data_IF_202002844377
#
_entry.id   IF_202002844377
#
_cell.length_a   1.000
_cell.length_b   1.000
_cell.length_c   1.000
_cell.angle_alpha   90.00
_cell.angle_beta   90.00
_cell.angle_gamma   90.00
#
_symmetry.space_group_name_H-M   'P 1'
#
loop_
_entity.id
_entity.type
_entity.pdbx_description
1 polymer ?
#
# COMPACT_ATOMS: atom_id res chain seq x y z
N UNK A 1 -3.88 48.68 7.27
CA UNK A 1 -4.92 47.68 6.50
C UNK A 1 -3.90 46.86 6.25
N UNK A 2 -3.57 45.91 6.48
CA UNK A 2 -2.46 44.86 6.10
C UNK A 2 -2.59 43.07 6.13
N UNK A 3 -3.61 42.81 7.21
CA UNK A 3 -3.68 41.77 7.87
C UNK A 3 -4.55 40.84 7.16
N UNK A 4 -5.29 41.32 6.12
CA UNK A 4 -6.09 40.21 5.61
C UNK A 4 -5.61 39.25 4.17
N UNK A 5 -4.34 39.77 3.92
CA UNK A 5 -4.35 38.79 2.40
C UNK A 5 -3.16 37.79 3.16
N UNK A 6 -2.71 37.87 4.10
CA UNK A 6 -1.96 36.21 4.73
C UNK A 6 -3.28 35.37 5.12
N UNK A 7 -4.03 35.51 6.02
CA UNK A 7 -5.57 34.56 6.42
C UNK A 7 -6.06 34.21 5.18
N UNK A 8 -6.58 35.15 3.76
CA UNK A 8 -6.75 34.72 3.01
C UNK A 8 -5.88 33.39 2.01
N UNK A 9 -4.95 34.01 2.26
CA UNK A 9 -4.14 33.20 1.43
C UNK A 9 -4.03 31.46 2.19
N UNK A 10 -3.99 31.53 3.31
CA UNK A 10 -3.57 30.27 4.41
C UNK A 10 -4.96 29.81 4.32
N UNK A 11 -6.15 30.05 4.10
CA UNK A 11 -7.57 29.99 4.21
C UNK A 11 -7.49 28.82 2.78
N UNK A 12 -7.02 29.90 0.98
CA UNK A 12 -7.34 28.57 0.17
C UNK A 12 -6.29 27.88 0.29
N UNK A 13 -4.98 28.04 0.73
CA UNK A 13 -3.75 26.86 0.37
C UNK A 13 -4.66 25.60 1.38
N UNK A 14 -5.01 26.00 2.63
CA UNK A 14 -5.95 24.65 3.30
C UNK A 14 -7.06 24.27 2.31
N UNK A 15 -8.05 24.96 2.14
CA UNK A 15 -8.88 24.42 1.31
C UNK A 15 -8.80 23.66 -0.01
N UNK A 16 -7.50 24.08 -0.94
CA UNK A 16 -7.21 23.44 -1.72
C UNK A 16 -6.24 22.01 -1.68
N UNK A 17 -5.63 21.81 -0.10
CA UNK A 17 -5.18 20.12 0.44
C UNK A 17 -6.41 19.92 0.45
N UNK A 18 -7.62 19.99 1.25
CA UNK A 18 -8.64 19.68 1.96
C UNK A 18 -8.90 18.39 0.70
N UNK A 19 -9.46 19.48 -0.36
CA UNK A 19 -10.16 19.17 -1.27
C UNK A 19 -9.62 17.79 -2.03
N UNK A 20 -8.22 18.29 -2.27
CA UNK A 20 -7.42 17.22 -2.94
C UNK A 20 -7.54 15.94 -2.52
N UNK A 21 -7.26 15.41 -1.17
CA UNK A 21 -7.02 15.04 -0.27
C UNK A 21 -8.35 14.14 -0.05
N UNK A 22 -9.32 15.23 0.05
CA UNK A 22 -10.57 14.36 0.04
C UNK A 22 -11.42 13.60 -1.44
N UNK A 23 -10.59 14.37 -1.74
CA UNK A 23 -10.77 13.28 -3.89
C UNK A 23 -9.95 12.52 -3.99
N UNK A 24 -8.87 12.42 -3.64
CA UNK A 24 -8.07 11.55 -3.33
C UNK A 24 -8.35 10.03 -2.87
N UNK A 25 -9.48 10.53 -1.56
CA UNK A 25 -9.70 9.49 -0.53
C UNK A 25 -10.86 9.12 -1.40
N UNK A 26 -11.97 9.46 -1.79
CA UNK A 26 -13.60 9.19 -2.44
C UNK A 26 -12.91 8.26 -3.92
N UNK A 27 -11.58 8.69 -4.32
CA UNK A 27 -11.14 8.14 -5.88
C UNK A 27 -10.73 6.84 -5.37
N UNK A 28 -10.45 6.16 -4.25
CA UNK A 28 -9.74 5.05 -3.54
C UNK A 28 -10.71 4.51 -3.40
N UNK A 29 -12.22 4.93 -2.76
CA UNK A 29 -12.91 3.84 -2.56
C UNK A 29 -14.03 3.31 -3.22
N UNK A 30 -13.78 4.12 -4.53
CA UNK A 30 -14.69 3.75 -5.87
C UNK A 30 -14.25 2.95 -6.70
N UNK A 31 -12.74 2.91 -6.74
CA UNK A 31 -11.86 1.91 -7.03
C UNK A 31 -11.57 0.81 -6.37
N UNK A 32 -11.49 0.57 -4.95
CA UNK A 32 -11.24 -0.30 -3.88
C UNK A 32 -12.17 -1.73 -5.04
N UNK A 33 -14.01 -1.61 -5.40
CA UNK A 33 -14.13 -2.72 -5.90
C UNK A 33 -13.81 -3.20 -7.25
N UNK A 34 -12.99 -2.36 -7.77
CA UNK A 34 -12.54 -2.68 -9.53
C UNK A 34 -11.29 -3.21 -9.11
N UNK A 35 -10.25 -2.90 -8.12
CA UNK A 35 -8.76 -3.50 -7.76
C UNK A 35 -9.23 -4.76 -7.32
N UNK A 36 -10.36 -5.06 -6.22
CA UNK A 36 -10.66 -5.90 -5.81
C UNK A 36 -10.95 -7.26 -6.96
N UNK A 37 -11.49 -7.09 -7.87
CA UNK A 37 -12.18 -7.78 -8.89
C UNK A 37 -11.09 -8.17 -9.97
N UNK A 38 -10.34 -6.73 -10.26
CA UNK A 38 -9.03 -7.33 -10.71
C UNK A 38 -7.85 -8.34 -9.96
N UNK A 39 -7.62 -8.43 -8.69
CA UNK A 39 -6.85 -9.52 -7.81
C UNK A 39 -7.53 -10.41 -7.89
N UNK A 40 -9.09 -10.54 -7.98
CA UNK A 40 -9.76 -11.56 -8.09
C UNK A 40 -9.53 -12.56 -9.24
N UNK A 41 -9.65 -11.63 -10.58
CA UNK A 41 -9.34 -12.22 -11.80
C UNK A 41 -8.09 -12.65 -12.29
N UNK A 42 -7.02 -12.13 -11.54
CA UNK A 42 -5.44 -12.75 -11.70
C UNK A 42 -5.51 -14.28 -10.93
N UNK A 43 -6.04 -13.85 -9.60
CA UNK A 43 -5.99 -15.14 -8.78
C UNK A 43 -6.54 -16.34 -9.14
N UNK A 44 -7.80 -16.66 -9.61
CA UNK A 44 -8.69 -17.36 -10.68
C UNK A 44 -8.10 -17.86 -11.90
N UNK A 45 -7.22 -16.82 -12.25
CA UNK A 45 -6.07 -17.20 -13.66
C UNK A 45 -5.28 -18.38 -12.87
N UNK A 46 -4.62 -18.28 -12.51
CA UNK A 46 -3.14 -18.88 -11.27
C UNK A 46 -3.66 -19.81 -10.45
N UNK A 47 -4.69 -20.02 -9.69
CA UNK A 47 -5.22 -20.96 -8.90
C UNK A 47 -6.57 -20.75 -8.39
N UNK A 48 -6.76 -21.39 -6.84
CA UNK A 48 -8.00 -21.78 -6.62
C UNK A 48 -8.23 -20.11 -5.58
N UNK A 49 -9.42 -19.37 -6.35
CA UNK A 49 -10.14 -18.56 -5.37
C UNK A 49 -11.16 -19.12 -3.99
N UNK A 50 -11.09 -18.55 -2.62
CA UNK A 50 -11.40 -19.23 -1.84
C UNK A 50 -13.37 -18.74 -2.05
N UNK A 51 -14.16 -19.10 -2.48
CA UNK A 51 -15.15 -19.14 -2.76
C UNK A 51 -16.29 -18.67 -1.16
N UNK A 52 -16.56 -17.57 -1.41
CA UNK A 52 -17.18 -16.84 -0.13
C UNK A 52 -18.47 -16.59 -0.37
N UNK A 53 -19.72 -16.96 0.00
CA UNK A 53 -21.01 -16.67 0.24
C UNK A 53 -20.72 -14.75 0.35
N UNK A 54 -21.72 -14.06 -0.19
CA UNK A 54 -21.96 -12.79 -0.17
C UNK A 54 -22.51 -12.34 0.87
N UNK A 55 -22.31 -11.41 2.08
CA UNK A 55 -23.37 -11.40 3.18
C UNK A 55 -22.34 -10.03 3.11
N UNK A 56 -23.88 -8.84 3.50
CA UNK A 56 -23.30 -7.52 4.10
C UNK A 56 -22.83 -7.75 5.00
N UNK A 57 -22.84 -8.05 6.53
CA UNK A 57 -22.17 -8.15 7.75
C UNK A 57 -20.65 -8.71 7.41
N UNK A 58 -20.56 -9.62 6.43
CA UNK A 58 -18.81 -10.10 6.25
C UNK A 58 -18.25 -8.96 5.47
N UNK A 59 -19.55 -8.44 4.39
CA UNK A 59 -18.70 -7.21 3.59
C UNK A 59 -18.35 -5.85 4.53
N UNK A 60 -18.83 -5.49 5.32
CA UNK A 60 -18.89 -3.99 6.42
C UNK A 60 -17.52 -4.38 7.10
N UNK A 61 -17.62 -5.85 7.42
CA UNK A 61 -16.16 -6.21 8.51
C UNK A 61 -15.19 -6.73 7.61
N UNK A 62 -15.13 -7.01 6.53
CA UNK A 62 -13.63 -6.98 5.87
C UNK A 62 -13.62 -5.56 5.42
N UNK A 63 -14.43 -4.71 5.10
CA UNK A 63 -14.47 -2.84 4.70
C UNK A 63 -13.44 -2.34 6.20
N UNK A 64 -13.89 -2.69 7.57
CA UNK A 64 -13.31 -2.19 8.75
C UNK A 64 -12.31 -2.39 9.12
N UNK A 65 -11.96 -3.76 8.59
CA UNK A 65 -10.60 -4.64 8.98
C UNK A 65 -10.03 -4.03 8.07
N UNK A 66 -9.82 -3.77 6.57
CA UNK A 66 -8.82 -3.20 5.54
C UNK A 66 -8.79 -1.61 6.02
N UNK A 67 -9.87 -0.69 5.85
CA UNK A 67 -9.44 0.36 6.71
C UNK A 67 -8.23 0.33 7.84
N UNK A 68 -8.48 -0.22 8.97
CA UNK A 68 -7.92 -0.57 9.72
C UNK A 68 -6.51 -0.78 9.97
N UNK A 69 -6.18 -1.97 8.94
CA UNK A 69 -4.47 -2.54 8.44
C UNK A 69 -3.92 -1.35 7.69
N UNK A 70 -4.49 -0.89 6.76
CA UNK A 70 -4.57 0.70 5.75
C UNK A 70 -4.03 1.88 6.53
N UNK A 71 -4.99 2.26 7.91
CA UNK A 71 -4.43 3.03 8.71
C UNK A 71 -3.52 2.39 9.63
N UNK A 72 -3.22 1.88 9.94
CA UNK A 72 -1.95 1.23 10.94
C UNK A 72 -0.52 1.17 9.94
N UNK A 73 -0.57 0.88 8.86
CA UNK A 73 0.56 0.66 8.09
C UNK A 73 0.80 2.36 8.08
N UNK A 74 -0.26 3.12 7.00
CA UNK A 74 -0.17 4.63 7.29
C UNK A 74 0.75 5.01 8.49
N UNK A 75 0.14 4.23 9.92
CA UNK A 75 0.77 5.05 10.78
C UNK A 75 2.44 4.48 10.95
N UNK A 76 2.51 3.55 10.09
CA UNK A 76 4.10 2.63 10.79
C UNK A 76 4.71 3.27 9.92
N UNK A 77 4.32 3.50 8.30
CA UNK A 77 5.25 4.35 7.22
C UNK A 77 5.51 5.52 7.88
N UNK A 78 4.39 6.47 8.32
CA UNK A 78 4.80 7.95 8.91
C UNK A 78 5.90 7.96 10.05
N UNK A 79 5.90 6.88 11.00
CA UNK A 79 6.59 6.83 11.82
C UNK A 79 8.10 6.24 11.68
N UNK A 80 8.25 5.35 10.49
CA UNK A 80 9.55 5.04 10.00
C UNK A 80 9.95 6.12 9.02
N UNK A 81 9.41 6.75 8.52
CA UNK A 81 9.62 8.10 7.69
C UNK A 81 10.25 9.56 8.87
N UNK A 82 9.85 9.43 10.03
CA UNK A 82 9.60 10.68 11.16
C UNK A 82 11.15 10.00 11.82
N UNK A 83 11.82 8.62 11.56
CA UNK A 83 12.98 8.31 11.93
C UNK A 83 14.23 8.26 10.74
N UNK A 84 13.64 8.40 9.41
CA UNK A 84 14.76 8.19 8.44
C UNK A 84 14.66 9.88 7.66
N UNK A 85 14.06 10.24 8.07
CA UNK A 85 13.99 12.19 7.62
C UNK A 85 15.06 12.94 8.10
N UNK A 86 15.10 13.00 9.55
CA UNK A 86 16.52 13.81 10.17
C UNK A 86 17.94 13.09 9.72
N UNK A 87 18.00 11.94 9.15
CA UNK A 87 18.98 11.70 8.61
C UNK A 87 19.86 12.97 7.43
N UNK A 88 18.91 13.13 6.99
CA UNK A 88 18.81 14.32 5.77
C UNK A 88 20.18 15.32 6.78
N UNK A 89 20.13 15.50 7.86
CA UNK A 89 20.61 16.57 8.59
C UNK A 89 22.28 16.37 8.59
N UNK A 90 22.52 14.81 8.79
CA UNK A 90 23.79 14.75 9.06
C UNK A 90 24.86 14.96 8.15
N UNK A 91 26.09 15.58 8.54
CA UNK A 91 26.78 16.24 6.94
C UNK A 91 27.24 14.86 6.47
N UNK A 92 27.70 14.92 4.85
CA UNK A 92 28.52 14.59 4.37
C UNK A 92 27.50 13.38 3.97
N UNK A 93 27.20 11.89 4.22
CA UNK A 93 27.08 10.79 3.45
C UNK A 93 24.94 10.68 4.31
N UNK A 94 24.75 11.90 4.76
CA UNK A 94 23.43 11.65 5.48
C UNK A 94 22.53 11.59 4.36
N UNK A 95 22.68 12.17 3.25
CA UNK A 95 21.29 12.31 1.91
C UNK A 95 21.64 11.57 1.57
N UNK A 96 22.60 10.65 1.54
CA UNK A 96 22.48 9.32 0.42
C UNK A 96 22.00 8.10 1.42
N UNK A 97 22.62 8.28 2.51
CA UNK A 97 22.20 7.25 3.55
C UNK A 97 20.48 7.72 4.06
N UNK A 98 19.91 8.68 4.14
CA UNK A 98 18.65 9.01 4.28
C UNK A 98 17.36 8.64 2.54
N UNK A 99 18.53 8.89 1.23
CA UNK A 99 17.41 8.70 0.37
C UNK A 99 17.73 6.93 0.45
N UNK A 100 18.57 6.40 0.22
CA UNK A 100 18.62 4.79 0.29
C UNK A 100 17.43 4.13 1.35
N UNK A 101 17.36 4.37 2.76
CA UNK A 101 16.71 4.38 3.67
C UNK A 101 14.58 4.63 2.72
N UNK A 102 14.86 5.86 2.74
CA UNK A 102 13.66 6.49 2.13
C UNK A 102 12.88 5.04 0.77
N UNK A 103 14.16 4.68 0.40
CA UNK A 103 13.94 3.59 -1.10
C UNK A 103 13.61 2.49 -0.46
N UNK A 104 14.07 2.11 0.60
CA UNK A 104 13.93 0.63 1.34
C UNK A 104 12.74 0.83 2.12
N UNK A 105 12.15 1.98 2.63
CA UNK A 105 10.99 1.83 3.82
C UNK A 105 9.64 1.90 2.69
N UNK A 106 9.87 2.76 1.63
CA UNK A 106 8.52 2.91 0.71
C UNK A 106 8.49 1.67 -0.05
N UNK A 107 9.07 1.07 -0.72
CA UNK A 107 9.35 -0.11 -1.42
C UNK A 107 8.91 -1.45 -0.61
N UNK A 108 9.28 -1.28 0.89
CA UNK A 108 8.76 -2.26 1.62
C UNK A 108 7.17 -2.55 2.00
N UNK A 109 6.85 -1.08 2.43
CA UNK A 109 5.65 -0.77 2.57
C UNK A 109 4.33 -0.79 1.36
N UNK A 110 5.20 -0.45 0.16
CA UNK A 110 4.56 -0.66 -1.46
C UNK A 110 3.99 -2.14 -1.51
N UNK A 111 4.97 -2.85 -1.21
CA UNK A 111 4.47 -4.14 -1.48
C UNK A 111 3.62 -4.89 -0.58
N UNK A 112 3.44 -4.76 0.47
CA UNK A 112 2.63 -4.84 1.37
C UNK A 112 0.92 -4.50 1.36
N UNK A 113 1.07 -2.82 0.93
CA UNK A 113 -0.12 -2.72 0.11
C UNK A 113 -0.76 -3.69 -0.86
N UNK A 114 0.03 -3.86 -1.90
CA UNK A 114 -0.63 -4.39 -3.67
C UNK A 114 -0.40 -6.41 -2.85
N UNK A 115 0.02 -6.57 -1.89
CA UNK A 115 0.02 -7.96 -1.79
C UNK A 115 -1.70 -8.16 -0.90
N UNK A 116 -1.80 -7.14 -0.27
CA UNK A 116 -2.75 -6.88 0.90
C UNK A 116 -4.25 -7.60 0.32
N UNK A 117 -4.44 -7.71 -0.98
CA UNK A 117 -5.52 -7.91 -1.45
C UNK A 117 -6.29 -9.51 -2.16
N UNK A 118 -5.40 -10.27 -2.16
CA UNK A 118 -5.38 -12.10 -1.82
C UNK A 118 -5.26 -12.10 -0.31
N UNK A 119 -4.90 -11.78 0.45
CA UNK A 119 -4.41 -11.66 1.99
C UNK A 119 -5.59 -11.52 2.48
N UNK A 120 -6.50 -10.15 2.05
CA UNK A 120 -7.55 -9.74 2.54
C UNK A 120 -8.66 -11.29 2.77
N UNK A 121 -8.51 -11.81 1.00
CA UNK A 121 -9.77 -12.63 1.26
C UNK A 121 -9.63 -13.72 1.67
N UNK A 122 -8.31 -14.83 2.37
CA UNK A 122 -8.43 -15.24 3.19
C UNK A 122 -8.12 -14.92 5.03
N UNK A 123 -8.19 -13.36 4.94
CA UNK A 123 -8.38 -12.99 6.21
C UNK A 123 -7.42 -12.73 7.42
N UNK A 124 -6.15 -13.31 6.56
CA UNK A 124 -5.24 -13.31 7.34
C UNK A 124 -4.83 -11.64 8.59
N UNK A 125 -4.46 -12.09 9.90
CA UNK A 125 -4.62 -11.28 10.91
C UNK A 125 -3.28 -10.28 10.27
N UNK A 126 -3.30 -9.09 10.71
CA UNK A 126 -2.04 -8.00 10.36
C UNK A 126 -1.06 -8.43 10.65
N UNK A 127 -0.21 -9.15 12.17
CA UNK A 127 0.62 -10.13 12.51
C UNK A 127 1.39 -11.23 11.58
N UNK A 128 -0.14 -11.88 10.86
CA UNK A 128 0.20 -13.00 9.80
C UNK A 128 1.00 -12.24 8.12
N UNK A 129 0.31 -10.96 8.14
CA UNK A 129 0.85 -10.52 6.60
C UNK A 129 2.07 -10.03 6.94
N UNK A 130 2.49 -9.58 8.12
CA UNK A 130 3.99 -8.91 8.52
C UNK A 130 4.88 -10.05 8.51
N UNK A 131 4.27 -11.23 9.03
CA UNK A 131 5.07 -12.70 9.29
C UNK A 131 5.55 -12.76 7.80
N UNK A 132 4.76 -13.08 7.03
CA UNK A 132 4.81 -13.25 5.52
C UNK A 132 5.82 -12.14 4.87
N UNK A 133 6.00 -11.11 4.89
CA UNK A 133 6.66 -10.14 4.62
C UNK A 133 7.89 -10.41 5.07
N UNK A 134 8.26 -11.27 6.26
CA UNK A 134 9.53 -10.84 7.03
C UNK A 134 10.27 -11.85 6.65
N UNK A 135 9.30 -13.21 6.69
CA UNK A 135 9.95 -14.55 5.42
C UNK A 135 10.09 -14.35 4.49
N UNK A 136 9.43 -14.02 3.45
CA UNK A 136 9.94 -13.58 2.33
C UNK A 136 9.90 -12.35 2.10
N UNK A 137 10.65 -11.82 2.61
CA UNK A 137 11.33 -10.41 2.72
C UNK A 137 12.13 -9.95 1.13
N UNK A 138 13.05 -10.71 0.90
CA UNK A 138 13.45 -10.67 -0.64
C UNK A 138 12.40 -10.48 -1.84
N UNK A 139 11.47 -11.14 -1.58
CA UNK A 139 10.50 -11.44 -3.01
C UNK A 139 9.72 -10.04 -2.68
N UNK A 140 9.20 -9.67 -1.65
CA UNK A 140 8.47 -8.42 -1.03
C UNK A 140 9.11 -7.54 -1.48
N UNK A 141 10.47 -7.15 -1.09
CA UNK A 141 11.87 -6.08 -1.61
C UNK A 141 11.66 -6.05 -3.00
N UNK A 142 11.97 -6.90 -4.00
CA UNK A 142 11.67 -6.97 -5.04
C UNK A 142 10.68 -6.81 -6.30
N UNK A 143 9.34 -6.94 -5.23
CA UNK A 143 8.07 -6.25 -5.49
C UNK A 143 8.22 -4.83 -5.25
N UNK A 144 8.66 -4.70 -4.52
CA UNK A 144 8.30 -3.29 -4.21
C UNK A 144 9.37 -2.07 -4.57
N UNK A 145 10.65 -2.42 -5.06
CA UNK A 145 11.93 -2.06 -5.69
C UNK A 145 11.20 -1.72 -7.28
N UNK A 146 10.81 -2.93 -7.64
CA UNK A 146 10.00 -3.08 -9.20
C UNK A 146 8.92 -1.57 -9.43
N UNK A 147 8.06 -1.71 -8.75
CA UNK A 147 7.06 -0.62 -7.85
C UNK A 147 7.80 0.51 -7.84
N UNK A 148 8.39 0.87 -7.36
CA UNK A 148 9.19 1.87 -6.93
C UNK A 148 9.65 2.86 -8.27
N UNK A 149 10.26 2.13 -8.60
CA UNK A 149 11.17 2.09 -10.16
C UNK A 149 10.20 2.02 -11.35
N UNK A 150 8.86 1.68 -11.24
CA UNK A 150 8.18 2.26 -12.34
C UNK A 150 7.21 3.23 -11.73
N UNK A 151 7.10 3.84 -10.69
CA UNK A 151 6.42 5.40 -10.16
C UNK A 151 7.74 6.54 -10.94
N UNK A 152 9.05 6.14 -10.79
CA UNK A 152 9.77 7.30 -11.38
C UNK A 152 9.99 7.33 -12.97
N UNK A 153 8.74 6.61 -14.01
CA UNK A 153 8.72 7.04 -14.93
C UNK A 153 7.46 7.46 -15.30
N UNK A 154 6.63 9.06 -15.43
CA UNK A 154 5.55 9.61 -15.56
C UNK A 154 4.65 8.58 -16.18
N UNK A 155 4.98 8.18 -17.59
CA UNK A 155 3.99 7.57 -18.39
C UNK A 155 4.00 6.22 -17.48
N UNK A 156 4.37 5.74 -17.20
CA UNK A 156 4.36 3.90 -16.35
C UNK A 156 3.71 4.07 -15.20
N UNK A 157 3.84 5.60 -14.71
CA UNK A 157 2.74 5.66 -13.29
C UNK A 157 0.89 5.78 -13.83
N UNK A 158 0.94 5.66 -15.10
CA UNK A 158 -0.49 5.55 -15.08
C UNK A 158 -0.81 3.94 -14.86
N UNK A 159 -0.39 3.03 -15.24
CA UNK A 159 -0.41 1.80 -14.97
C UNK A 159 0.07 0.82 -14.20
N UNK A 160 0.62 1.96 -12.99
CA UNK A 160 0.83 1.15 -11.77
C UNK A 160 0.01 0.75 -10.79
N UNK A 161 -0.81 1.27 -10.88
CA UNK A 161 -1.99 0.24 -9.63
C UNK A 161 -2.26 -0.96 -10.49
N UNK A 162 -2.93 -0.75 -11.58
CA UNK A 162 -3.01 -2.60 -12.34
C UNK A 162 -2.26 -3.49 -12.43
N UNK A 163 -1.05 -3.16 -12.94
CA UNK A 163 0.11 -3.59 -13.02
C UNK A 163 0.74 -4.06 -11.38
N UNK A 164 0.28 -3.03 -10.10
CA UNK A 164 1.04 -3.37 -8.78
C UNK A 164 -0.06 -4.75 -8.37
N UNK A 165 -1.27 -4.16 -8.46
CA UNK A 165 -2.82 -5.27 -8.26
C UNK A 165 -2.06 -6.56 -8.05
N UNK A 166 -1.50 -7.01 -9.95
CA UNK A 166 -1.57 -8.29 -10.33
C UNK A 166 -0.36 -8.40 -9.84
N UNK A 167 0.68 -7.79 -10.01
CA UNK A 167 2.15 -8.24 -9.49
C UNK A 167 2.20 -8.84 -8.13
N UNK A 168 1.40 -7.68 -7.14
CA UNK A 168 1.52 -8.86 -5.84
C UNK A 168 0.21 -9.58 -5.41
N UNK A 169 -0.54 -10.08 -6.15
CA UNK A 169 -1.63 -10.89 -6.24
C UNK A 169 -0.63 -12.57 -6.97
N UNK A 170 -0.04 -12.04 -7.54
CA UNK A 170 0.80 -13.40 -8.40
C UNK A 170 1.32 -13.51 -7.70
N UNK A 171 2.74 -12.90 -7.16
CA UNK A 171 3.46 -13.14 -5.98
C UNK A 171 2.91 -14.02 -4.70
N UNK A 172 1.96 -13.50 -3.89
CA UNK A 172 1.23 -14.40 -3.15
C UNK A 172 0.78 -15.54 -3.58
N UNK A 173 0.12 -15.88 -4.98
CA UNK A 173 -0.20 -16.82 -5.31
C UNK A 173 0.95 -17.70 -5.60
N UNK A 174 1.75 -17.48 -5.80
CA UNK A 174 3.83 -18.53 -6.15
C UNK A 174 3.70 -18.70 -4.78
N UNK A 175 3.77 -17.52 -3.72
CA UNK A 175 4.06 -18.11 -2.55
C UNK A 175 3.30 -18.85 -1.80
N UNK A 176 1.81 -18.82 -1.69
CA UNK A 176 0.67 -19.80 -1.29
C UNK A 176 0.89 -21.57 -2.75
N UNK A 177 1.48 -21.07 -3.55
CA UNK A 177 1.36 -23.07 -4.58
C UNK A 177 2.82 -23.22 -3.95
N UNK A 178 4.24 -22.59 -4.13
CA UNK A 178 5.30 -23.20 -3.01
C UNK A 178 5.19 -23.73 -1.12
N UNK A 179 3.95 -23.37 -0.75
CA UNK A 179 3.69 -24.12 0.20
C UNK A 179 4.32 -22.71 1.69
N UNK A 180 4.81 -21.69 1.42
CA UNK A 180 5.22 -20.59 1.93
C UNK A 180 4.68 -19.74 2.66
N UNK A 181 3.36 -19.39 2.48
CA UNK A 181 2.47 -18.79 3.28
C UNK A 181 2.06 -19.57 4.28
N UNK A 182 1.82 -18.74 5.66
CA UNK A 182 1.14 -19.34 6.81
C UNK A 182 -0.24 -20.48 6.36
N UNK A 183 -0.41 -21.32 7.15
CA UNK A 183 -1.40 -22.63 6.89
C UNK A 183 -2.90 -22.36 8.10
N UNK A 184 -2.48 -21.11 9.20
CA UNK A 184 -3.07 -21.05 9.76
C UNK A 184 -3.63 -19.75 9.59
N UNK A 185 -5.28 -19.58 9.48
CA UNK A 185 -6.54 -18.51 9.40
C UNK A 185 -7.39 -18.47 10.93
#
# INVERSE_FOLDING_TARGET
>A
GGGGGGGAFVVVVVAIVVAYFSTAWLASILLAPLNDRLSEKVERAVGDVPEAEFSWKRFAADVAQGIAHSSLNLLLFLLAMAFVLPLHLLPGAGSLLATTAIVFVSSSFMSLEFTDWPQARRRYSYKTKWGLARRQWPSFLGLGLGLYAMMAVPFLNLLLLPVAITAGTLLFCELERDGRVPTDS
#
